data_IF_382807368399
#
_entry.id   IF_382807368399
#
_cell.length_a   1.000
_cell.length_b   1.000
_cell.length_c   1.000
_cell.angle_alpha   90.00
_cell.angle_beta   90.00
_cell.angle_gamma   90.00
#
_symmetry.space_group_name_H-M   'P 1'
#
loop_
_entity.id
_entity.type
_entity.pdbx_description
1 polymer ?
#
# COMPACT_ATOMS: atom_id res chain seq x y z
N UNK A 1 24.62 -13.26 -1.72
CA UNK A 1 24.70 -13.55 -1.58
C UNK A 1 25.20 -14.63 -0.56
N UNK A 2 25.07 -14.56 -0.58
CA UNK A 2 25.28 -15.39 -0.16
C UNK A 2 24.83 -15.89 0.29
N UNK A 3 25.25 -16.38 0.99
CA UNK A 3 24.91 -16.91 1.93
C UNK A 3 25.09 -17.89 1.99
N UNK A 4 24.56 -17.81 2.31
CA UNK A 4 25.04 -18.22 3.30
C UNK A 4 24.45 -18.98 3.42
N UNK A 5 24.48 -19.54 4.10
CA UNK A 5 24.58 -20.00 4.47
C UNK A 5 24.24 -20.82 4.94
N UNK A 6 24.00 -20.90 5.49
CA UNK A 6 23.85 -21.13 6.28
C UNK A 6 22.59 -21.10 6.21
N UNK A 7 22.77 -21.48 6.69
CA UNK A 7 21.81 -21.16 7.08
C UNK A 7 21.91 -22.09 7.27
N UNK A 8 21.71 -22.26 6.67
CA UNK A 8 20.62 -22.61 7.00
C UNK A 8 21.18 -22.92 7.27
N UNK A 9 21.16 -22.71 7.68
CA UNK A 9 20.68 -23.57 7.78
C UNK A 9 19.84 -24.21 8.37
N UNK A 10 19.34 -24.40 7.84
CA UNK A 10 18.15 -25.55 8.20
C UNK A 10 17.45 -24.53 7.80
N UNK A 11 16.68 -24.43 6.67
CA UNK A 11 16.17 -23.73 6.40
C UNK A 11 15.19 -25.38 6.07
N UNK A 12 13.77 -25.68 6.48
CA UNK A 12 13.16 -26.88 5.64
C UNK A 12 12.85 -26.68 4.80
N UNK A 13 13.46 -28.04 3.58
CA UNK A 13 12.94 -28.39 2.75
C UNK A 13 11.60 -28.05 2.05
N UNK A 14 11.90 -27.14 0.66
CA UNK A 14 9.83 -26.87 -0.06
C UNK A 14 10.15 -27.97 -0.86
N UNK A 15 9.00 -28.63 -0.16
CA UNK A 15 8.90 -29.68 -1.27
C UNK A 15 7.56 -28.86 -2.50
N UNK A 16 6.90 -28.36 -2.35
CA UNK A 16 6.29 -27.65 -3.84
C UNK A 16 6.82 -26.23 -3.47
N UNK A 17 7.67 -25.50 -3.83
CA UNK A 17 7.49 -24.07 -4.21
C UNK A 17 6.44 -23.53 -3.98
N UNK A 18 6.55 -21.85 -4.05
CA UNK A 18 5.67 -21.18 -3.95
C UNK A 18 6.08 -19.89 -3.81
N UNK A 19 5.15 -18.85 -4.54
CA UNK A 19 5.27 -17.47 -4.07
C UNK A 19 4.63 -17.13 -2.69
N UNK A 20 5.14 -16.77 -2.17
CA UNK A 20 5.21 -16.32 -0.65
C UNK A 20 4.25 -14.72 -0.25
N UNK A 21 4.61 -13.81 -1.51
CA UNK A 21 3.88 -12.70 -1.08
C UNK A 21 4.54 -11.45 -2.17
N UNK A 22 4.15 -10.23 -2.35
CA UNK A 22 4.33 -9.26 -3.16
C UNK A 22 5.97 -8.88 -2.69
N UNK A 23 6.80 -8.75 -3.18
CA UNK A 23 7.82 -8.35 -2.80
C UNK A 23 8.15 -6.97 -2.68
N UNK A 24 7.57 -6.46 -4.35
CA UNK A 24 7.31 -4.73 -4.21
C UNK A 24 6.65 -4.28 -5.50
N UNK A 25 5.96 -2.87 -5.35
CA UNK A 25 5.50 -2.93 -5.96
C UNK A 25 6.25 -1.20 -6.70
N UNK A 26 6.27 -1.74 -8.29
CA UNK A 26 7.04 -0.07 -8.78
C UNK A 26 6.39 0.16 -9.97
N UNK A 27 6.28 1.61 -10.29
CA UNK A 27 5.52 2.25 -10.81
C UNK A 27 6.71 3.67 -11.43
N UNK A 28 6.37 4.28 -12.81
CA UNK A 28 6.93 5.32 -13.06
C UNK A 28 6.24 6.49 -12.54
N UNK A 29 6.82 7.71 -12.66
CA UNK A 29 6.53 8.98 -12.09
C UNK A 29 6.96 10.13 -12.74
N UNK A 30 6.39 11.26 -13.83
CA UNK A 30 7.27 11.92 -14.51
C UNK A 30 8.17 12.85 -13.69
N UNK A 31 7.73 13.18 -11.97
CA UNK A 31 8.72 13.53 -10.81
C UNK A 31 8.99 13.26 -10.05
N UNK A 32 10.08 12.41 -9.96
CA UNK A 32 9.95 11.60 -8.49
C UNK A 32 10.15 12.02 -7.14
N UNK A 33 10.96 13.37 -7.57
CA UNK A 33 11.36 13.94 -6.28
C UNK A 33 9.82 14.88 -5.61
N UNK A 34 9.05 15.38 -7.14
CA UNK A 34 7.85 15.79 -6.13
C UNK A 34 6.64 15.01 -5.64
N UNK A 35 6.69 13.30 -6.32
CA UNK A 35 6.15 12.35 -5.74
C UNK A 35 6.62 11.64 -4.25
N UNK A 36 8.02 11.88 -3.83
CA UNK A 36 8.36 11.61 -2.79
C UNK A 36 8.47 12.45 -1.21
N UNK A 37 8.11 14.11 -1.97
CA UNK A 37 7.39 14.69 -1.15
C UNK A 37 6.49 15.13 -0.81
N UNK A 38 5.62 14.72 -1.84
CA UNK A 38 3.90 14.74 -1.58
C UNK A 38 3.86 13.26 -0.90
N UNK A 39 4.17 12.07 -1.16
CA UNK A 39 3.65 10.91 -0.27
C UNK A 39 3.93 10.88 1.13
N UNK A 40 5.22 11.58 1.33
CA UNK A 40 6.31 12.14 2.68
C UNK A 40 5.22 13.09 3.05
N UNK A 41 4.52 14.40 2.48
CA UNK A 41 4.14 15.40 3.52
C UNK A 41 2.50 14.66 3.78
N UNK A 42 1.70 14.00 3.02
CA UNK A 42 0.73 13.99 3.05
C UNK A 42 0.35 12.19 3.64
N UNK A 43 0.93 11.60 3.35
CA UNK A 43 0.81 10.53 3.96
C UNK A 43 1.74 9.55 5.23
N UNK A 44 2.76 10.41 5.37
CA UNK A 44 4.02 10.09 6.50
C UNK A 44 5.06 9.37 5.97
N UNK A 45 5.15 8.78 4.82
CA UNK A 45 6.10 8.12 3.85
C UNK A 45 7.58 9.01 4.19
N UNK A 46 8.37 8.02 4.51
CA UNK A 46 9.66 8.14 4.57
C UNK A 46 10.65 7.05 3.42
N UNK A 47 11.37 8.05 2.76
CA UNK A 47 11.69 7.52 1.74
C UNK A 47 13.33 7.05 1.80
N UNK A 48 13.70 6.39 1.39
CA UNK A 48 15.03 5.77 1.63
C UNK A 48 16.34 6.76 0.49
N UNK A 49 17.70 6.92 0.77
CA UNK A 49 18.15 7.45 -0.34
C UNK A 49 18.14 6.61 -1.81
N UNK A 50 17.47 5.28 -1.51
CA UNK A 50 18.06 4.70 -2.83
C UNK A 50 16.47 5.47 -3.48
N UNK A 51 15.86 6.12 -2.92
CA UNK A 51 14.39 6.14 -3.69
C UNK A 51 13.29 6.10 -3.65
N UNK A 52 12.88 5.04 -2.88
CA UNK A 52 12.10 3.90 -2.29
C UNK A 52 11.57 4.14 -0.93
N UNK A 53 11.09 2.85 -0.56
CA UNK A 53 11.05 2.58 0.86
C UNK A 53 10.15 1.05 1.11
N UNK A 54 10.56 0.46 2.16
CA UNK A 54 10.28 -0.64 2.43
C UNK A 54 8.92 -0.53 3.33
N UNK A 55 8.10 -1.67 3.21
CA UNK A 55 6.91 -2.23 4.70
C UNK A 55 7.98 -3.40 4.93
N UNK A 56 8.11 -3.09 6.10
CA UNK A 56 8.51 -4.49 6.75
C UNK A 56 7.29 -5.84 6.62
N UNK A 57 7.19 -6.81 6.55
CA UNK A 57 5.98 -7.32 7.14
C UNK A 57 5.87 -7.65 8.82
N UNK A 58 7.12 -7.17 9.50
CA UNK A 58 6.47 -7.22 10.89
C UNK A 58 5.34 -6.24 11.50
N UNK A 59 5.70 -4.79 10.31
CA UNK A 59 5.24 -3.77 11.11
C UNK A 59 3.61 -4.08 10.73
N UNK A 60 3.07 -4.42 9.42
CA UNK A 60 1.89 -5.03 9.03
C UNK A 60 1.06 -5.79 10.05
N UNK A 61 2.15 -7.38 10.45
CA UNK A 61 1.80 -8.08 11.36
C UNK A 61 0.94 -7.73 12.48
N UNK A 62 1.44 -6.59 12.97
CA UNK A 62 1.51 -5.99 14.49
C UNK A 62 -0.39 -5.40 14.49
N UNK A 63 -0.77 -5.57 13.00
CA UNK A 63 -1.99 -5.03 13.13
C UNK A 63 -3.12 -6.07 12.88
N UNK A 64 -3.95 -6.86 13.01
CA UNK A 64 -4.88 -7.74 13.28
C UNK A 64 -5.65 -7.49 12.27
N UNK A 65 -5.90 -8.30 10.95
CA UNK A 65 -6.33 -7.94 9.79
C UNK A 65 -5.88 -7.69 8.48
N UNK A 66 -4.44 -7.25 8.91
CA UNK A 66 -3.63 -6.52 7.88
C UNK A 66 -2.83 -7.76 6.89
N UNK A 67 -3.39 -8.08 5.58
CA UNK A 67 -2.45 -8.65 4.29
C UNK A 67 -2.99 -7.95 3.28
N UNK A 68 -1.63 -8.44 2.41
CA UNK A 68 -1.55 -7.51 1.04
C UNK A 68 -2.78 -8.41 -0.32
N UNK A 69 -3.50 -7.91 -0.68
CA UNK A 69 -4.39 -8.40 -1.97
C UNK A 69 -3.77 -8.24 -3.16
N UNK A 70 -3.91 -8.86 -3.46
CA UNK A 70 -3.30 -8.91 -5.08
C UNK A 70 -4.61 -9.67 -6.18
N UNK A 71 -5.21 -8.51 -6.82
CA UNK A 71 -6.40 -8.84 -7.99
C UNK A 71 -6.11 -8.25 -9.24
N UNK A 72 -6.67 -9.51 -9.88
CA UNK A 72 -6.92 -8.76 -11.12
C UNK A 72 -8.45 -7.98 -11.27
N UNK A 73 -8.90 -6.88 -11.70
CA UNK A 73 -10.20 -6.12 -12.25
C UNK A 73 -10.36 -6.60 -13.59
N UNK A 74 -11.51 -6.60 -13.97
CA UNK A 74 -12.00 -5.97 -15.17
C UNK A 74 -11.18 -5.14 -16.05
N UNK A 75 -11.05 -5.52 -17.20
CA UNK A 75 -10.42 -4.41 -18.25
C UNK A 75 -11.64 -3.43 -18.17
N UNK A 76 -12.91 -3.18 -17.95
CA UNK A 76 -13.96 -2.24 -17.56
C UNK A 76 -14.04 -1.86 -16.80
N UNK A 77 -13.62 -2.06 -15.12
CA UNK A 77 -13.69 -1.93 -14.48
C UNK A 77 -14.07 -0.72 -14.13
N UNK A 78 -14.85 0.28 -13.61
CA UNK A 78 -14.73 1.88 -13.15
C UNK A 78 -14.04 2.09 -11.54
N UNK A 79 -13.78 1.12 -11.00
CA UNK A 79 -13.33 1.20 -9.83
C UNK A 79 -12.06 1.97 -9.48
N UNK A 80 -11.25 2.01 -10.59
CA UNK A 80 -10.39 3.09 -10.27
C UNK A 80 -10.35 4.39 -10.29
N UNK A 81 -11.67 4.86 -11.47
CA UNK A 81 -12.14 5.93 -11.54
C UNK A 81 -12.31 6.87 -10.58
N UNK A 82 -11.76 8.34 -10.98
CA UNK A 82 -11.58 9.17 -11.90
C UNK A 82 -10.33 9.05 -12.50
N UNK A 83 -9.22 8.27 -12.33
CA UNK A 83 -7.95 7.89 -12.09
C UNK A 83 -7.86 6.71 -13.91
N UNK A 84 -7.29 7.18 -15.36
CA UNK A 84 -7.15 6.39 -15.64
C UNK A 84 -5.75 5.72 -16.22
N UNK A 85 -5.44 5.33 -14.66
CA UNK A 85 -4.35 4.61 -14.63
C UNK A 85 -4.55 3.41 -14.50
N UNK A 86 -4.15 1.73 -15.61
CA UNK A 86 -4.37 0.76 -14.86
C UNK A 86 -4.13 0.27 -13.83
N UNK A 87 -3.63 0.76 -12.69
CA UNK A 87 -3.82 -0.09 -11.37
C UNK A 87 -4.13 1.27 -10.69
N UNK A 88 -3.89 0.43 -9.23
CA UNK A 88 -4.25 1.66 -7.92
C UNK A 88 -3.72 1.16 -7.03
N UNK A 89 -3.26 1.89 -5.95
CA UNK A 89 -2.59 1.71 -4.71
C UNK A 89 -4.02 0.95 -3.50
N UNK A 90 -3.44 0.35 -2.73
CA UNK A 90 -3.88 0.41 -1.57
C UNK A 90 -3.04 0.44 -0.40
N UNK A 91 -3.08 1.07 0.68
CA UNK A 91 -2.07 1.57 1.38
C UNK A 91 -2.76 1.04 2.65
N UNK A 92 -2.28 0.27 3.28
CA UNK A 92 -2.82 -0.11 4.81
C UNK A 92 -2.16 1.04 5.88
N UNK A 93 -3.34 1.64 6.63
CA UNK A 93 -2.94 2.46 7.89
C UNK A 93 -3.32 2.24 8.90
N UNK A 94 -3.18 2.34 9.96
CA UNK A 94 -3.40 2.12 11.40
C UNK A 94 -4.25 3.06 12.03
N UNK A 95 -4.59 3.94 11.58
CA UNK A 95 -5.62 4.83 11.87
C UNK A 95 -6.27 5.71 10.52
N UNK A 96 -6.68 5.40 10.15
CA UNK A 96 -7.65 5.95 8.91
C UNK A 96 -7.96 7.65 9.53
N UNK A 97 -8.66 7.91 10.23
CA UNK A 97 -9.28 9.35 11.02
C UNK A 97 -8.37 10.08 10.88
N UNK A 98 -6.97 9.35 11.52
CA UNK A 98 -5.83 10.65 11.44
C UNK A 98 -5.11 10.47 10.32
N UNK A 99 -5.16 9.79 9.33
CA UNK A 99 -4.50 9.82 7.91
C UNK A 99 -5.34 10.88 7.06
N UNK A 100 -6.59 11.30 7.48
CA UNK A 100 -7.76 12.10 7.04
C UNK A 100 -7.45 13.36 7.27
N UNK A 101 -7.10 13.49 8.27
CA UNK A 101 -6.72 14.60 8.82
C UNK A 101 -5.70 15.19 8.35
N UNK A 102 -4.72 14.48 8.08
CA UNK A 102 -3.31 14.90 7.75
C UNK A 102 -3.82 15.12 6.07
N UNK A 103 -4.17 14.69 5.37
CA UNK A 103 -4.34 14.69 3.85
C UNK A 103 -4.90 16.28 3.95
N UNK A 104 -6.43 16.57 4.94
CA UNK A 104 -7.18 17.84 4.94
C UNK A 104 -6.20 18.71 5.05
N UNK A 105 -5.02 18.30 6.31
CA UNK A 105 -4.02 19.72 6.60
C UNK A 105 -3.15 19.73 5.33
N UNK A 106 -3.81 19.28 3.95
CA UNK A 106 -2.58 19.07 2.99
C UNK A 106 -3.08 19.66 1.89
N UNK A 107 -4.44 19.84 1.83
CA UNK A 107 -5.70 20.18 0.95
C UNK A 107 -5.70 19.12 0.45
N UNK A 108 -5.67 18.01 0.32
CA UNK A 108 -6.30 16.98 -0.13
C UNK A 108 -7.49 16.38 0.44
N UNK A 109 -8.53 16.21 -0.40
CA UNK A 109 -10.00 15.66 0.11
C UNK A 109 -10.32 14.59 -0.38
N UNK A 110 -11.04 13.63 0.26
CA UNK A 110 -10.90 12.40 -0.19
C UNK A 110 -12.03 12.41 -1.09
N UNK A 111 -12.38 11.43 -2.38
CA UNK A 111 -13.03 11.30 -3.00
C UNK A 111 -13.92 10.81 -2.60
N UNK A 112 -13.99 9.98 -1.48
CA UNK A 112 -14.80 8.79 -1.23
C UNK A 112 -14.16 8.38 0.29
N UNK A 113 -15.47 7.70 1.47
CA UNK A 113 -15.23 7.63 2.32
C UNK A 113 -15.87 6.47 2.64
N UNK A 114 -15.57 5.33 2.93
CA UNK A 114 -16.45 4.17 2.99
C UNK A 114 -16.38 3.27 4.34
N UNK A 115 -17.45 3.56 5.16
CA UNK A 115 -17.23 3.10 6.50
C UNK A 115 -17.13 1.24 6.80
N UNK A 116 -16.84 1.07 7.76
CA UNK A 116 -16.71 0.14 8.07
C UNK A 116 -17.51 -1.04 7.63
N UNK A 117 -17.28 -2.13 6.58
CA UNK A 117 -18.53 -2.92 6.69
C UNK A 117 -18.22 -4.50 6.93
N UNK A 118 -16.97 -4.53 7.70
CA UNK A 118 -16.39 -5.94 7.86
C UNK A 118 -15.03 -6.64 7.51
N UNK A 119 -14.79 -5.51 6.84
CA UNK A 119 -12.87 -5.62 6.17
C UNK A 119 -12.44 -4.79 6.85
N UNK A 120 -12.86 -3.95 6.97
CA UNK A 120 -12.10 -2.51 8.01
C UNK A 120 -13.04 -1.09 7.21
N UNK A 121 -12.09 -0.05 7.30
CA UNK A 121 -12.40 1.27 6.83
C UNK A 121 -11.61 1.17 5.48
N UNK A 122 -12.35 2.69 4.50
CA UNK A 122 -11.70 2.39 3.27
C UNK A 122 -11.99 3.96 3.34
N UNK A 123 -10.82 4.40 2.61
CA UNK A 123 -11.34 6.11 1.67
C UNK A 123 -10.29 5.72 0.90
N UNK A 124 -10.96 6.97 -0.16
CA UNK A 124 -9.93 7.10 -1.82
C UNK A 124 -9.41 8.72 -1.98
N UNK A 125 -8.48 8.77 -2.16
CA UNK A 125 -7.65 9.92 -2.92
C UNK A 125 -6.47 9.64 -3.90
N UNK A 126 -6.62 11.08 -4.64
CA UNK A 126 -5.80 11.09 -5.80
C UNK A 126 -4.39 11.77 -5.59
N UNK A 127 -3.33 11.21 -5.72
CA UNK A 127 -2.23 11.30 -6.05
C UNK A 127 -2.21 12.51 -7.52
N UNK A 128 -0.96 13.53 -7.11
CA UNK A 128 -0.77 14.37 -8.00
C UNK A 128 -1.23 14.02 -9.59
N UNK A 129 -0.36 12.84 -9.50
CA UNK A 129 -0.08 11.96 -10.94
C UNK A 129 -1.36 11.37 -11.41
N UNK A 130 -2.30 11.30 -10.97
CA UNK A 130 -3.42 10.66 -11.10
C UNK A 130 -3.65 9.56 -10.60
N UNK A 131 -2.71 8.88 -9.69
CA UNK A 131 -3.26 7.69 -9.39
C UNK A 131 -4.19 7.47 -8.38
N UNK A 132 -5.08 6.40 -8.27
CA UNK A 132 -6.23 6.10 -7.35
C UNK A 132 -5.18 6.12 -6.00
N UNK A 133 -5.68 5.94 -4.65
CA UNK A 133 -5.23 5.69 -3.49
C UNK A 133 -6.05 5.05 -2.86
N UNK A 134 -6.43 3.70 -2.35
CA UNK A 134 -7.11 3.26 -1.33
C UNK A 134 -6.25 3.11 -0.07
N UNK A 135 -7.01 4.06 0.78
CA UNK A 135 -6.52 3.75 1.91
C UNK A 135 -7.34 2.87 3.30
N UNK A 136 -6.75 1.91 3.79
CA UNK A 136 -7.43 0.71 4.25
C UNK A 136 -6.80 0.43 5.39
N UNK A 137 -7.94 0.62 6.51
CA UNK A 137 -7.52 0.16 7.83
C UNK A 137 -8.43 -0.51 8.29
N UNK A 138 -7.36 -1.86 8.52
CA UNK A 138 -7.92 -3.35 8.35
C UNK A 138 -8.17 -3.50 9.78
N UNK A 139 -9.04 -4.85 9.40
CA UNK A 139 -9.67 -5.36 11.11
C UNK A 139 -9.74 -6.47 11.13
N UNK A 140 -9.10 -7.64 12.21
CA UNK A 140 -9.65 -8.65 11.89
C UNK A 140 -11.12 -9.03 11.50
N UNK A 141 -10.66 -10.40 10.40
CA UNK A 141 -11.81 -11.09 9.68
C UNK A 141 -12.68 -12.54 10.57
N UNK A 142 -13.20 -12.13 11.51
CA UNK A 142 -13.75 -13.37 12.70
C UNK A 142 -14.91 -14.01 11.81
#
# INVERSE_FOLDING_TARGET
MSQAPESNAASPKVSEPKVIGLGGLFFKSADTAAMREWYGRVLGLEFNDWGGLVFLPQTAAAHPGAGTVFSPFAADTEYFAPSDKEFMFNLMVDDLDGILARCAENGVEPLKIMPDEGMGSFAHIMDPEGRKIELWQPKPMI
#
